data_IF_103257981720
#
_entry.id   IF_103257981720
#
_cell.length_a   1.000
_cell.length_b   1.000
_cell.length_c   1.000
_cell.angle_alpha   90.00
_cell.angle_beta   90.00
_cell.angle_gamma   90.00
#
_symmetry.space_group_name_H-M   'P 1'
#
loop_
_entity.id
_entity.type
_entity.pdbx_description
1 polymer ?
#
# COMPACT_ATOMS: atom_id res chain seq x y z
N UNK A 1 16.20 -34.32 9.62
CA UNK A 1 16.13 -33.59 8.31
C UNK A 1 17.53 -34.40 7.66
N UNK A 2 17.65 -34.50 6.56
CA UNK A 2 18.40 -35.37 5.92
C UNK A 2 20.19 -34.39 5.71
N UNK A 3 21.20 -34.44 5.77
CA UNK A 3 22.37 -33.44 5.26
C UNK A 3 22.13 -32.78 4.31
N UNK A 4 21.74 -33.15 2.90
CA UNK A 4 21.82 -33.03 1.72
C UNK A 4 20.98 -31.45 2.10
N UNK A 5 19.52 -31.82 2.61
CA UNK A 5 18.71 -31.11 2.54
C UNK A 5 18.74 -29.70 3.38
N UNK A 6 19.89 -30.08 4.33
CA UNK A 6 20.06 -28.90 5.29
C UNK A 6 21.58 -27.81 4.48
N UNK A 7 21.96 -28.51 3.66
CA UNK A 7 23.01 -28.29 2.69
C UNK A 7 22.31 -26.96 1.62
N UNK A 8 21.73 -27.35 1.10
CA UNK A 8 20.65 -27.03 0.38
C UNK A 8 20.10 -25.78 1.18
N UNK A 9 18.98 -25.53 2.40
CA UNK A 9 18.77 -24.82 2.71
C UNK A 9 19.65 -23.48 3.35
N UNK A 10 20.95 -23.77 3.41
CA UNK A 10 21.63 -23.03 4.24
C UNK A 10 22.38 -22.50 2.97
N UNK A 11 22.81 -22.53 1.67
CA UNK A 11 23.04 -22.06 0.40
C UNK A 11 21.94 -21.21 -0.18
N UNK A 12 20.52 -21.69 -0.32
CA UNK A 12 19.50 -20.65 -0.47
C UNK A 12 19.38 -19.35 0.86
N UNK A 13 19.66 -19.68 2.14
CA UNK A 13 19.86 -18.15 3.14
C UNK A 13 20.91 -17.69 2.52
N UNK A 14 21.94 -18.30 2.18
CA UNK A 14 23.11 -16.79 1.40
C UNK A 14 22.79 -16.57 0.58
N UNK A 15 21.95 -17.04 -0.63
CA UNK A 15 22.11 -16.26 -2.08
C UNK A 15 20.66 -15.55 -1.41
N UNK A 16 19.91 -15.58 -0.50
CA UNK A 16 18.79 -14.52 -0.54
C UNK A 16 19.33 -13.36 0.34
N UNK A 17 20.72 -13.66 0.87
CA UNK A 17 21.48 -12.73 1.75
C UNK A 17 19.87 -11.82 2.61
N UNK A 18 20.21 -10.46 2.22
CA UNK A 18 19.39 -9.51 3.04
C UNK A 18 17.80 -9.13 2.50
N UNK A 19 17.18 -9.87 2.37
CA UNK A 19 15.80 -9.79 1.52
C UNK A 19 15.15 -9.69 2.74
N UNK A 20 14.00 -8.47 2.61
CA UNK A 20 13.01 -7.78 3.97
C UNK A 20 12.30 -8.90 4.28
N UNK A 21 11.56 -10.05 3.48
CA UNK A 21 10.72 -11.01 3.45
C UNK A 21 11.60 -12.69 3.62
N UNK A 22 13.17 -12.90 4.11
CA UNK A 22 14.01 -13.69 4.03
C UNK A 22 13.27 -14.85 4.77
N UNK A 23 12.61 -14.39 6.31
CA UNK A 23 12.29 -15.16 7.15
C UNK A 23 10.98 -15.76 6.71
N UNK A 24 10.32 -15.23 5.77
CA UNK A 24 9.18 -15.71 5.26
C UNK A 24 9.34 -16.90 4.23
N UNK A 25 9.87 -16.42 3.52
CA UNK A 25 11.02 -17.13 2.12
C UNK A 25 11.38 -18.22 2.50
N UNK A 26 12.42 -18.50 3.68
CA UNK A 26 12.86 -19.59 4.21
C UNK A 26 12.14 -20.49 5.02
N UNK A 27 10.74 -19.94 5.51
CA UNK A 27 9.93 -20.93 6.35
C UNK A 27 8.67 -21.63 4.94
N UNK A 28 8.64 -21.25 4.01
CA UNK A 28 8.42 -21.43 2.77
C UNK A 28 8.76 -22.75 2.04
N UNK A 29 10.60 -22.26 2.22
CA UNK A 29 11.11 -23.82 1.51
C UNK A 29 11.54 -24.69 2.04
N UNK A 30 11.57 -24.11 3.80
CA UNK A 30 11.85 -25.54 4.57
C UNK A 30 10.54 -26.46 4.51
N UNK A 31 9.21 -25.90 4.41
CA UNK A 31 7.91 -26.10 4.16
C UNK A 31 8.48 -27.23 3.29
N UNK A 32 8.08 -26.87 1.80
CA UNK A 32 8.19 -27.51 0.86
C UNK A 32 9.64 -29.02 0.45
N UNK A 33 10.93 -28.49 1.04
CA UNK A 33 11.59 -29.83 1.38
C UNK A 33 11.12 -30.69 2.34
N UNK A 34 10.55 -30.11 3.43
CA UNK A 34 10.43 -31.15 4.63
C UNK A 34 8.94 -31.91 3.99
N UNK A 35 8.18 -31.19 2.70
CA UNK A 35 7.34 -32.39 2.15
C UNK A 35 7.83 -33.18 0.67
N UNK A 36 8.53 -33.09 0.08
CA UNK A 36 9.40 -33.56 -0.57
C UNK A 36 10.56 -34.58 -0.35
N UNK A 37 10.69 -34.53 1.14
CA UNK A 37 11.57 -35.32 1.76
C UNK A 37 10.71 -36.23 2.59
N UNK A 38 9.83 -36.59 2.40
CA UNK A 38 8.47 -37.18 3.21
C UNK A 38 7.56 -38.12 2.03
N UNK A 39 8.06 -37.26 0.77
CA UNK A 39 7.28 -38.48 -0.44
C UNK A 39 7.96 -40.13 -0.77
N UNK A 40 7.70 -40.60 -0.73
CA UNK A 40 8.07 -42.19 -0.78
C UNK A 40 9.29 -42.39 -2.17
N UNK A 41 8.83 -41.14 -3.12
CA UNK A 41 9.99 -41.37 -4.16
C UNK A 41 11.46 -40.78 -4.22
N UNK A 42 11.92 -40.30 -2.82
CA UNK A 42 13.03 -40.18 -2.63
C UNK A 42 13.81 -40.85 -1.51
N UNK A 43 13.72 -42.10 -2.05
CA UNK A 43 14.72 -43.32 -1.72
C UNK A 43 15.98 -42.85 -1.66
N UNK A 44 17.55 -43.74 -2.18
CA UNK A 44 18.65 -43.41 -1.88
C UNK A 44 19.01 -42.90 -3.25
N UNK A 45 18.32 -42.09 -3.58
CA UNK A 45 18.87 -40.93 -4.28
C UNK A 45 19.14 -40.30 -4.05
N UNK A 46 20.66 -39.53 -4.90
CA UNK A 46 21.44 -37.76 -4.01
C UNK A 46 20.03 -36.65 -3.97
N UNK A 47 19.26 -36.49 -2.64
CA UNK A 47 18.73 -35.50 -2.27
C UNK A 47 18.55 -34.18 -2.93
N UNK A 48 20.05 -33.89 -2.98
CA UNK A 48 20.66 -32.35 -3.26
C UNK A 48 19.94 -32.51 -4.94
N UNK A 49 20.71 -33.28 -5.54
CA UNK A 49 20.01 -32.67 -6.89
C UNK A 49 18.43 -33.15 -7.13
N UNK A 50 17.48 -33.89 -6.57
CA UNK A 50 16.13 -33.98 -6.72
C UNK A 50 15.39 -32.65 -6.11
N UNK A 51 16.41 -31.99 -5.00
CA UNK A 51 15.33 -30.92 -4.40
C UNK A 51 16.44 -29.70 -5.56
N UNK A 52 17.38 -29.32 -5.74
CA UNK A 52 17.61 -28.69 -7.28
C UNK A 52 16.64 -28.98 -8.41
N UNK A 53 16.29 -30.21 -9.03
CA UNK A 53 15.61 -30.42 -10.15
C UNK A 53 14.39 -29.83 -9.73
N UNK A 54 13.49 -30.19 -8.64
CA UNK A 54 12.11 -29.84 -8.24
C UNK A 54 11.96 -28.32 -8.04
N UNK A 55 12.44 -27.88 -7.47
CA UNK A 55 12.77 -26.28 -6.37
C UNK A 55 13.13 -25.73 -7.44
N UNK A 56 14.44 -25.69 -7.92
CA UNK A 56 15.30 -24.80 -8.63
C UNK A 56 16.43 -25.14 -7.68
N UNK A 57 17.25 -24.18 -8.35
CA UNK A 57 19.01 -24.45 -7.26
C UNK A 57 18.51 -23.23 -6.70
N UNK A 58 19.78 -22.69 -5.70
CA UNK A 58 19.60 -21.90 -4.59
C UNK A 58 20.09 -20.66 -5.31
N UNK A 59 20.62 -20.19 -6.02
CA UNK A 59 21.05 -19.26 -7.15
C UNK A 59 19.62 -18.67 -7.65
N UNK A 60 18.99 -19.79 -8.55
CA UNK A 60 17.93 -19.29 -9.45
C UNK A 60 16.69 -18.98 -8.64
N UNK A 61 16.43 -19.72 -7.24
CA UNK A 61 15.47 -19.18 -6.43
C UNK A 61 16.23 -17.81 -5.96
N UNK A 62 17.21 -17.28 -5.59
CA UNK A 62 17.33 -16.43 -5.06
C UNK A 62 17.61 -15.26 -6.20
N UNK A 63 17.55 -15.20 -7.32
CA UNK A 63 17.61 -14.09 -8.39
C UNK A 63 15.81 -14.34 -8.71
N UNK A 64 14.99 -14.94 -8.28
CA UNK A 64 13.50 -15.10 -8.99
C UNK A 64 12.74 -13.89 -7.36
N UNK A 65 13.27 -14.16 -6.07
CA UNK A 65 13.29 -13.55 -5.28
C UNK A 65 13.37 -11.90 -5.44
N UNK A 66 14.89 -11.90 -6.18
CA UNK A 66 15.20 -10.53 -6.23
C UNK A 66 14.59 -9.67 -7.05
N UNK A 67 14.38 -10.55 -8.28
CA UNK A 67 13.03 -9.86 -9.34
C UNK A 67 11.93 -9.23 -8.32
N UNK A 68 11.23 -10.55 -8.03
CA UNK A 68 10.18 -9.86 -7.30
C UNK A 68 9.99 -8.55 -6.21
N UNK A 69 11.68 -8.39 -5.52
CA UNK A 69 11.93 -7.39 -4.90
C UNK A 69 12.10 -6.10 -5.65
N UNK A 70 12.22 -6.53 -7.02
CA UNK A 70 12.04 -5.16 -7.85
C UNK A 70 10.58 -4.29 -7.66
N UNK A 71 9.69 -5.45 -7.81
CA UNK A 71 8.17 -5.16 -8.00
C UNK A 71 7.21 -4.91 -6.67
N UNK A 72 8.34 -5.06 -5.31
CA UNK A 72 7.86 -5.11 -3.86
C UNK A 72 6.94 -4.02 -3.35
N UNK A 73 6.11 -4.44 -2.05
CA UNK A 73 5.02 -3.37 -2.27
C UNK A 73 5.41 -1.70 -1.64
N UNK A 74 6.64 -1.60 -1.44
CA UNK A 74 7.62 0.18 -1.15
C UNK A 74 7.02 0.87 -2.12
N UNK A 75 7.35 0.33 -3.68
CA UNK A 75 6.69 1.78 -4.29
C UNK A 75 5.66 1.27 -4.95
N UNK A 76 4.41 0.68 -5.17
CA UNK A 76 3.02 0.92 -4.85
C UNK A 76 2.51 1.92 -3.87
N UNK A 77 3.31 1.22 -2.56
CA UNK A 77 3.09 2.26 -1.61
C UNK A 77 3.43 3.93 -1.50
N UNK A 78 4.41 3.77 -2.21
CA UNK A 78 5.23 5.32 -2.56
C UNK A 78 4.23 5.94 -3.33
N UNK A 79 3.97 5.90 -4.21
CA UNK A 79 2.78 6.12 -5.87
C UNK A 79 1.50 6.55 -4.68
N UNK A 80 1.19 5.76 -3.94
CA UNK A 80 -0.46 6.30 -3.51
C UNK A 80 0.10 7.56 -2.53
N UNK A 81 1.16 7.48 -1.79
CA UNK A 81 1.37 8.46 -0.89
C UNK A 81 2.03 9.57 -1.43
N UNK A 82 2.86 9.44 -2.58
CA UNK A 82 2.58 10.77 -3.41
C UNK A 82 1.86 11.22 -4.22
N UNK A 83 0.44 10.40 -4.50
CA UNK A 83 -0.34 10.95 -5.22
C UNK A 83 -0.84 12.11 -3.80
N UNK A 84 -1.59 11.56 -3.23
CA UNK A 84 -1.77 12.07 -2.13
C UNK A 84 -1.20 13.39 -1.69
N UNK A 85 0.17 13.20 -1.55
CA UNK A 85 1.29 14.81 -1.45
C UNK A 85 0.54 15.76 -2.72
N UNK A 86 1.08 15.24 -3.70
CA UNK A 86 0.50 15.91 -5.47
C UNK A 86 -0.48 16.25 -5.01
N UNK A 87 -1.64 16.08 -4.95
CA UNK A 87 -3.21 16.54 -4.75
C UNK A 87 -3.44 17.40 -3.62
N UNK A 88 -2.50 16.88 -1.98
CA UNK A 88 -2.85 18.28 -1.25
C UNK A 88 -2.03 19.81 -1.73
N UNK A 89 -0.53 19.58 -2.46
CA UNK A 89 -0.32 20.69 -3.29
C UNK A 89 -0.27 20.79 -3.49
N UNK A 90 -1.44 20.99 -5.01
CA UNK A 90 -2.30 21.28 -5.89
C UNK A 90 -3.31 21.80 -5.17
N UNK A 91 -3.75 21.56 -4.26
CA UNK A 91 -5.16 22.23 -3.30
C UNK A 91 -4.62 23.32 -2.72
N UNK A 92 -3.39 23.54 -2.47
CA UNK A 92 -2.67 24.57 -1.66
C UNK A 92 -2.40 25.41 -2.81
N UNK A 93 -1.87 24.96 -3.59
CA UNK A 93 -1.07 26.12 -4.99
C UNK A 93 -2.83 26.75 -5.84
N UNK A 94 -3.78 26.06 -6.22
CA UNK A 94 -5.04 26.38 -6.71
C UNK A 94 -5.95 27.29 -5.17
N UNK A 95 -5.66 27.01 -4.18
CA UNK A 95 -6.42 28.37 -3.46
C UNK A 95 -5.63 29.24 -3.28
N UNK A 96 -4.28 29.07 -3.45
CA UNK A 96 -3.30 30.63 -3.39
C UNK A 96 -3.94 31.63 -4.79
N UNK A 97 -3.56 30.53 -5.78
CA UNK A 97 -3.84 31.13 -6.75
C UNK A 97 -5.22 31.65 -7.64
N UNK A 98 -6.22 31.17 -6.92
CA UNK A 98 -7.79 31.87 -6.67
C UNK A 98 -7.62 32.94 -6.12
N UNK A 99 -7.34 33.18 -4.63
CA UNK A 99 -7.15 34.37 -3.93
C UNK A 99 -6.51 35.52 -4.34
N UNK A 100 -5.29 35.34 -5.02
CA UNK A 100 -4.09 36.55 -5.62
C UNK A 100 -4.37 36.59 -6.49
N UNK A 101 -4.76 35.86 -7.55
CA UNK A 101 -3.98 35.86 -9.06
C UNK A 101 -5.67 36.01 -9.73
N UNK A 102 -6.42 36.96 -9.98
CA UNK A 102 -8.12 37.00 -10.64
C UNK A 102 -7.99 36.71 -11.94
N UNK A 103 -7.56 35.22 -12.27
CA UNK A 103 -7.35 34.89 -13.27
C UNK A 103 -9.08 34.14 -13.63
N UNK A 104 -9.61 34.10 -14.60
CA UNK A 104 -10.56 33.94 -15.07
C UNK A 104 -10.75 32.06 -14.88
N UNK A 105 -9.32 31.97 -16.17
CA UNK A 105 -9.75 30.03 -15.91
C UNK A 105 -9.42 29.11 -14.13
N UNK A 106 -9.69 30.23 -13.41
CA UNK A 106 -9.01 29.71 -12.17
C UNK A 106 -10.17 29.89 -11.82
N UNK A 107 -11.15 30.64 -11.70
CA UNK A 107 -12.34 30.84 -11.31
C UNK A 107 -13.73 29.97 -11.61
N UNK A 108 -13.47 29.79 -13.37
CA UNK A 108 -14.65 28.28 -13.51
C UNK A 108 -13.82 26.88 -12.93
N UNK A 109 -12.58 26.85 -12.71
CA UNK A 109 -12.26 25.92 -12.61
C UNK A 109 -12.23 25.37 -10.57
N UNK A 110 -12.69 26.61 -10.02
CA UNK A 110 -12.59 26.61 -8.73
C UNK A 110 -14.29 26.59 -8.59
N UNK A 111 -14.96 27.02 -9.30
CA UNK A 111 -16.95 27.08 -9.74
C UNK A 111 -16.83 25.18 -9.64
N UNK A 112 -16.16 24.81 -10.68
CA UNK A 112 -16.48 23.50 -11.26
C UNK A 112 -15.79 22.83 -10.09
N UNK A 113 -14.83 22.64 -9.85
CA UNK A 113 -14.52 22.00 -8.27
C UNK A 113 -15.34 22.22 -6.65
N UNK A 114 -15.89 23.22 -6.83
CA UNK A 114 -17.07 23.66 -5.48
C UNK A 114 -18.55 22.47 -5.61
N UNK A 115 -18.57 22.49 -7.09
CA UNK A 115 -20.15 21.53 -7.81
C UNK A 115 -19.68 20.56 -7.92
N UNK A 116 -18.52 19.28 -8.31
CA UNK A 116 -18.09 18.47 -7.93
C UNK A 116 -17.94 18.19 -6.58
N UNK A 117 -18.19 18.72 -5.72
CA UNK A 117 -16.89 18.34 -4.42
C UNK A 117 -17.88 17.14 -3.80
N UNK A 118 -19.17 16.65 -4.22
CA UNK A 118 -19.60 15.51 -3.55
C UNK A 118 -19.24 14.39 -4.48
N UNK A 119 -19.05 14.36 -5.60
CA UNK A 119 -18.50 13.52 -6.44
C UNK A 119 -17.16 12.91 -6.15
N UNK A 120 -16.05 14.24 -5.48
CA UNK A 120 -14.70 14.10 -5.37
C UNK A 120 -14.35 13.22 -4.03
N UNK A 121 -15.55 13.64 -3.41
CA UNK A 121 -15.79 12.83 -1.84
C UNK A 121 -16.11 11.33 -1.92
N UNK A 122 -17.41 11.00 -2.82
CA UNK A 122 -17.39 9.54 -3.21
C UNK A 122 -16.37 9.26 -3.71
N UNK A 123 -15.55 9.44 -4.81
CA UNK A 123 -14.62 9.00 -5.77
C UNK A 123 -13.41 8.27 -4.48
N UNK A 124 -12.76 9.66 -3.79
CA UNK A 124 -11.76 9.45 -2.81
C UNK A 124 -12.03 8.26 -1.83
N UNK A 125 -13.44 7.96 -1.68
CA UNK A 125 -13.68 6.78 -0.47
C UNK A 125 -13.60 5.78 -1.31
N UNK A 126 -14.00 5.18 -2.85
CA UNK A 126 -13.70 4.22 -3.60
C UNK A 126 -12.19 4.04 -3.68
N UNK A 127 -11.30 4.92 -3.96
CA UNK A 127 -10.21 5.07 -3.93
C UNK A 127 -9.71 4.17 -3.05
N UNK A 128 -9.99 4.81 -1.46
CA UNK A 128 -8.98 4.44 -0.03
C UNK A 128 -9.62 2.92 -0.14
N UNK A 129 -11.13 2.36 -0.84
CA UNK A 129 -11.28 0.84 -0.69
C UNK A 129 -10.76 0.04 -1.40
N UNK A 130 -10.67 0.69 -2.98
CA UNK A 130 -9.55 0.02 -3.77
C UNK A 130 -8.17 -0.32 -3.27
N UNK A 131 -7.44 1.09 -2.36
CA UNK A 131 -6.57 0.69 -2.30
C UNK A 131 -6.61 0.02 -1.44
N UNK A 132 -6.93 0.00 0.05
CA UNK A 132 -7.47 -1.21 1.06
C UNK A 132 -7.13 -2.75 0.01
N UNK A 133 -8.15 -2.93 -1.30
CA UNK A 133 -8.00 -4.11 -1.45
C UNK A 133 -6.83 -4.44 -2.08
N UNK A 134 -6.38 -3.64 -3.09
CA UNK A 134 -4.67 -4.25 -3.65
C UNK A 134 -4.12 -4.59 -2.66
N UNK A 135 -4.11 -3.60 -1.51
CA UNK A 135 -2.82 -4.31 -0.18
C UNK A 135 -3.27 -5.28 0.30
N UNK A 136 -4.11 -5.70 0.58
CA UNK A 136 -4.86 -6.72 1.31
C UNK A 136 -4.50 -8.22 0.11
N UNK A 137 -4.76 -7.88 -1.46
CA UNK A 137 -4.46 -8.51 -2.09
C UNK A 137 -2.75 -9.08 -2.51
N UNK A 138 -1.67 -7.86 -2.73
CA UNK A 138 -0.68 -8.05 -2.28
C UNK A 138 0.43 -8.60 -1.87
N UNK A 139 -0.36 -7.86 -0.17
CA UNK A 139 0.58 -8.38 0.66
C UNK A 139 0.05 -9.33 2.02
N UNK A 140 -1.10 -9.45 1.77
CA UNK A 140 -2.19 -10.66 2.87
C UNK A 140 -1.91 -10.09 4.69
N UNK A 141 -1.86 -11.01 5.21
CA UNK A 141 -1.39 -10.67 6.75
C UNK A 141 -0.40 -9.78 6.83
N UNK A 142 0.61 -9.66 6.37
CA UNK A 142 1.72 -8.62 6.36
C UNK A 142 1.19 -7.07 5.60
N UNK A 143 0.37 -7.10 4.92
CA UNK A 143 -0.16 -6.10 4.73
C UNK A 143 -0.83 -5.03 5.88
N UNK A 144 -1.58 -5.39 6.75
CA UNK A 144 -2.05 -4.69 7.86
C UNK A 144 -1.06 -3.48 8.30
N UNK A 145 0.42 -3.52 8.46
CA UNK A 145 0.87 -2.77 9.12
C UNK A 145 1.14 -1.47 8.12
N UNK A 146 1.45 -1.92 6.57
CA UNK A 146 1.19 -1.39 5.68
C UNK A 146 0.13 -0.37 5.37
N UNK A 147 -1.19 -0.77 5.43
CA UNK A 147 -2.49 0.16 5.44
C UNK A 147 -2.22 0.81 6.69
N UNK A 148 -2.26 0.73 7.73
CA UNK A 148 -2.17 1.45 9.03
C UNK A 148 -0.95 2.47 8.80
N UNK A 149 0.11 2.66 8.64
CA UNK A 149 1.46 3.35 8.06
C UNK A 149 0.30 4.43 7.01
N UNK A 150 0.28 3.86 5.84
CA UNK A 150 -0.51 4.56 4.66
C UNK A 150 -1.49 5.37 5.07
N UNK A 151 -2.27 5.35 5.70
CA UNK A 151 -3.32 5.47 5.88
C UNK A 151 -3.03 7.10 6.80
N UNK A 152 -2.30 6.71 8.00
CA UNK A 152 -2.41 7.38 8.77
C UNK A 152 -1.23 8.36 8.20
N UNK A 153 -0.26 8.30 7.24
CA UNK A 153 0.26 9.41 6.75
C UNK A 153 -0.41 10.37 5.79
N UNK A 154 -0.68 9.65 5.25
CA UNK A 154 -2.14 10.10 4.01
C UNK A 154 -2.81 11.30 4.46
N UNK A 155 -3.67 10.63 5.60
CA UNK A 155 -5.01 11.43 6.68
C UNK A 155 -4.12 12.91 7.74
N UNK A 156 -2.91 12.31 8.04
CA UNK A 156 -2.70 13.43 9.37
C UNK A 156 -2.88 15.11 8.51
N UNK A 157 -2.24 15.08 7.59
CA UNK A 157 -1.65 16.25 7.00
C UNK A 157 -3.53 16.92 6.22
N UNK A 158 -4.27 16.01 6.05
CA UNK A 158 -5.79 16.72 5.53
C UNK A 158 -6.42 16.81 6.83
N UNK A 159 -6.25 16.40 8.42
CA UNK A 159 -6.84 16.71 9.41
C UNK A 159 -6.37 17.69 10.09
N UNK A 160 -4.73 17.78 9.73
CA UNK A 160 -3.52 19.02 10.07
C UNK A 160 -4.65 20.44 9.77
N UNK A 161 -5.16 20.34 8.55
CA UNK A 161 -5.67 21.28 7.43
C UNK A 161 -7.02 21.84 7.79
N UNK A 162 -7.95 20.63 8.01
CA UNK A 162 -9.14 20.76 8.87
C UNK A 162 -8.98 21.29 10.08
N UNK A 163 -7.95 21.30 10.80
CA UNK A 163 -8.28 21.68 12.44
C UNK A 163 -7.57 23.04 12.33
N UNK A 164 -6.65 23.70 11.43
CA UNK A 164 -6.15 24.81 11.31
C UNK A 164 -6.95 25.54 10.73
N UNK A 165 -7.72 25.34 9.86
CA UNK A 165 -9.01 26.17 9.48
C UNK A 165 -10.05 26.34 10.58
N UNK A 166 -10.57 25.26 10.72
CA UNK A 166 -11.28 25.86 12.17
C UNK A 166 -11.02 26.59 13.29
N UNK A 167 -9.89 26.68 14.13
CA UNK A 167 -9.37 27.11 14.45
C UNK A 167 -8.74 28.73 14.37
N UNK A 168 -9.40 28.92 12.85
CA UNK A 168 -9.15 30.11 12.07
C UNK A 168 -7.83 30.95 12.51
N UNK A 169 -6.74 29.69 12.29
CA UNK A 169 -5.43 29.96 12.00
C UNK A 169 -5.02 30.55 10.97
N UNK A 170 -5.73 29.99 9.72
CA UNK A 170 -5.89 30.18 8.21
C UNK A 170 -7.49 30.60 8.01
N UNK A 171 -7.29 32.12 7.19
CA UNK A 171 -8.91 32.36 7.19
C UNK A 171 -9.83 31.75 6.34
N UNK A 172 -10.95 31.01 7.12
CA UNK A 172 -11.70 30.57 6.39
C UNK A 172 -12.60 31.07 4.76
N UNK A 173 -12.66 32.40 4.88
CA UNK A 173 -13.43 32.80 3.59
C UNK A 173 -12.19 32.63 2.28
N UNK A 174 -10.66 32.26 2.78
CA UNK A 174 -10.19 32.25 1.33
C UNK A 174 -10.59 30.70 0.59
N UNK A 175 -11.28 30.18 1.31
CA UNK A 175 -11.97 28.60 0.88
C UNK A 175 -13.25 28.70 0.54
N UNK A 176 -14.00 30.01 0.62
CA UNK A 176 -15.39 29.94 0.04
C UNK A 176 -15.36 30.13 -1.10
N UNK A 177 -16.62 29.17 -2.09
CA UNK A 177 -17.49 28.73 -1.55
C UNK A 177 -17.41 26.97 -0.60
N UNK A 178 -15.95 26.83 -1.23
CA UNK A 178 -15.87 25.41 -1.11
C UNK A 178 -15.72 24.38 0.31
N UNK A 179 -15.24 25.07 1.28
CA UNK A 179 -15.18 25.17 2.42
C UNK A 179 -15.69 25.92 3.61
N UNK A 180 -17.41 25.51 3.39
CA UNK A 180 -18.05 26.27 4.72
C UNK A 180 -17.81 25.11 5.79
N UNK A 181 -18.22 25.63 6.72
CA UNK A 181 -17.92 25.38 8.32
C UNK A 181 -18.97 23.61 8.65
N UNK A 182 -20.31 23.26 7.74
CA UNK A 182 -20.82 22.22 7.85
C UNK A 182 -20.08 21.09 6.43
N UNK A 183 -19.18 21.77 5.79
CA UNK A 183 -18.43 20.64 4.80
C UNK A 183 -17.37 20.31 5.25
N UNK A 184 -16.77 21.25 6.31
CA UNK A 184 -15.60 20.24 6.74
C UNK A 184 -15.89 19.76 8.31
N UNK A 185 -17.21 19.94 8.67
CA UNK A 185 -17.43 18.51 9.46
C UNK A 185 -18.13 17.08 8.92
N UNK A 186 -18.62 17.36 7.89
CA UNK A 186 -19.05 16.12 6.41
C UNK A 186 -17.49 15.24 6.88
N UNK A 187 -16.49 16.45 5.86
CA UNK A 187 -15.31 16.06 5.62
C UNK A 187 -14.60 15.23 6.70
N UNK A 188 -14.70 15.83 7.99
CA UNK A 188 -13.77 15.10 9.18
C UNK A 188 -14.72 13.83 9.50
N UNK A 189 -15.91 13.25 9.29
CA UNK A 189 -16.69 12.07 9.61
C UNK A 189 -16.27 11.23 8.35
N UNK A 190 -16.73 11.98 7.05
CA UNK A 190 -15.95 10.72 6.53
C UNK A 190 -14.50 10.57 5.82
N UNK A 191 -13.61 11.11 6.39
CA UNK A 191 -12.43 11.11 6.81
C UNK A 191 -12.31 10.04 8.12
N UNK A 192 -12.96 9.86 8.69
CA UNK A 192 -13.42 8.82 10.03
C UNK A 192 -13.92 7.32 9.51
N UNK A 193 -14.81 7.65 8.44
CA UNK A 193 -15.37 6.11 7.69
C UNK A 193 -14.24 5.89 6.55
N UNK A 194 -12.76 6.71 6.05
CA UNK A 194 -12.65 6.25 4.97
C UNK A 194 -11.26 4.70 5.98
N UNK A 195 -10.99 4.75 7.06
CA UNK A 195 -10.63 3.62 8.06
C UNK A 195 -11.23 2.46 7.98
N UNK A 196 -12.47 2.28 8.25
CA UNK A 196 -12.87 1.27 7.98
C UNK A 196 -13.50 0.76 6.64
N UNK A 197 -13.66 1.39 5.70
CA UNK A 197 -13.50 1.42 4.06
C UNK A 197 -12.50 0.77 3.67
N UNK A 198 -11.60 0.96 3.81
CA UNK A 198 -9.81 0.77 3.29
C UNK A 198 -9.79 -0.68 4.11
N UNK A 199 -10.52 -0.88 5.20
CA UNK A 199 -9.96 -2.19 5.97
C UNK A 199 -11.11 -3.02 5.77
N UNK A 200 -12.36 -2.58 4.77
CA UNK A 200 -12.95 -3.40 4.25
C UNK A 200 -12.45 -4.10 2.95
N UNK A 201 -12.08 -3.38 2.21
CA UNK A 201 -11.10 -3.71 1.02
C UNK A 201 -9.94 -4.41 1.11
N UNK A 202 -9.16 -4.40 2.42
CA UNK A 202 -7.94 -5.11 2.77
C UNK A 202 -8.56 -6.42 2.48
N UNK A 203 -9.47 -7.27 4.00
CA UNK A 203 -10.24 -8.01 4.05
C UNK A 203 -10.73 -8.91 2.55
N UNK A 204 -11.29 -7.92 2.18
CA UNK A 204 -11.77 -8.75 0.53
C UNK A 204 -10.67 -9.15 -0.66
N UNK A 205 -9.34 -7.80 -0.67
CA UNK A 205 -8.24 -8.55 -1.30
C UNK A 205 -7.53 -9.69 -0.10
N UNK A 206 -7.60 -9.54 0.83
CA UNK A 206 -6.76 -10.94 1.07
C UNK A 206 -7.58 -12.28 0.94
N UNK A 207 -8.98 -12.38 0.88
CA UNK A 207 -9.55 -13.25 0.87
C UNK A 207 -9.47 -13.68 -0.71
N UNK A 208 -8.99 -12.97 -1.69
CA UNK A 208 -8.72 -13.25 -3.04
C UNK A 208 -7.25 -13.79 -3.51
N UNK A 209 -6.25 -13.31 -2.47
CA UNK A 209 -5.39 -14.17 -2.90
C UNK A 209 -4.97 -15.41 -1.79
N UNK A 210 -5.68 -16.17 -1.64
CA UNK A 210 -5.63 -17.75 -1.21
C UNK A 210 -6.32 -18.16 -2.45
#
# INVERSE_FOLDING_TARGET
MRPEAQRFLQELDEEIGRHPNKKDIMAEYELHVYELLNDEAVGDEDVYTILVKRLGSPIEIAQLWEQEKAITPKKTQWLFVLINIFLFIAGIVLTISYNIFRWEWIEILWEGLTEATSIIIVVYILFWGLLGYEIGKEFGDGGRKLLKKTFLLSIIPNLLLMYLTIFKLIPYEWFQPILSVRFIIICIICTGILYPVSWLGFKWGRKASV
#
